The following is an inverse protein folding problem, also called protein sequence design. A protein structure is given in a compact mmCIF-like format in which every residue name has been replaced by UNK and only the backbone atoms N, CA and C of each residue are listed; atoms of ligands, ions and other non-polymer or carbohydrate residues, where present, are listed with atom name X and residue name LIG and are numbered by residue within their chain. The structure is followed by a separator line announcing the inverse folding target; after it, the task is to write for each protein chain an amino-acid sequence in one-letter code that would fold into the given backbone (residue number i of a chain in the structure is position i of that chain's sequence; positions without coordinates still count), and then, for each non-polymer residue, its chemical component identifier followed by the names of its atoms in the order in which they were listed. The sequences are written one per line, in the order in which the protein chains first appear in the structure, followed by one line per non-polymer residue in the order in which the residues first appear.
data_IF_791429327506
#
_entry.id   IF_791429327506
#
_cell.length_a   1.000
_cell.length_b   1.000
_cell.length_c   1.000
_cell.angle_alpha   90.00
_cell.angle_beta   90.00
_cell.angle_gamma   90.00
#
_symmetry.space_group_name_H-M   'P 1'
#
loop_
_entity.id
_entity.type
_entity.pdbx_description
1 polymer ?
#
# COMPACT_ATOMS: atom_id res chain seq x y z
N UNK A 1 0.92 20.24 -27.08
CA UNK A 1 0.11 20.11 -26.85
C UNK A 1 -0.58 20.73 -25.33
N UNK A 2 -1.27 21.47 -25.09
CA UNK A 2 -1.50 22.38 -24.00
C UNK A 2 -2.88 20.92 -23.63
N UNK A 3 -2.49 20.21 -22.53
CA UNK A 3 -3.36 19.61 -21.49
C UNK A 3 -4.23 20.65 -20.45
N UNK A 4 -5.75 20.51 -21.34
CA UNK A 4 -6.72 20.95 -20.40
C UNK A 4 -6.42 21.08 -18.90
N UNK A 5 -6.81 22.22 -17.97
CA UNK A 5 -6.29 22.16 -16.88
C UNK A 5 -7.42 21.40 -15.80
N UNK A 6 -8.80 21.41 -16.57
CA UNK A 6 -9.86 20.62 -15.84
C UNK A 6 -9.83 18.93 -16.40
N UNK A 7 -8.87 18.43 -17.29
CA UNK A 7 -8.90 16.91 -17.65
C UNK A 7 -7.59 16.41 -16.57
N UNK A 8 -7.02 17.11 -16.60
CA UNK A 8 -5.51 16.86 -15.45
C UNK A 8 -5.97 16.60 -13.98
N UNK A 9 -6.71 17.47 -13.73
CA UNK A 9 -7.24 17.18 -12.22
C UNK A 9 -8.64 16.01 -11.93
N UNK A 10 -9.17 16.03 -13.50
CA UNK A 10 -10.92 14.83 -13.08
C UNK A 10 -9.22 13.32 -13.54
N UNK A 11 -7.82 13.83 -14.22
CA UNK A 11 -7.14 12.63 -14.65
C UNK A 11 -6.86 12.04 -12.71
N UNK A 12 -6.30 12.98 -12.32
CA UNK A 12 -5.77 13.00 -10.90
C UNK A 12 -6.81 11.92 -9.88
N UNK A 13 -7.92 12.72 -9.56
CA UNK A 13 -9.33 12.17 -9.39
C UNK A 13 -9.66 10.79 -8.96
N UNK A 14 -9.38 10.49 -10.27
CA UNK A 14 -9.70 9.07 -10.89
C UNK A 14 -8.15 8.32 -10.34
N UNK A 15 -7.28 8.74 -10.42
CA UNK A 15 -5.86 8.03 -10.34
C UNK A 15 -6.33 7.78 -8.89
N UNK A 16 -6.44 8.69 -8.05
CA UNK A 16 -6.51 8.70 -6.63
C UNK A 16 -7.41 7.78 -6.22
N UNK A 17 -8.56 7.82 -6.86
CA UNK A 17 -9.60 6.83 -6.43
C UNK A 17 -9.24 5.09 -6.34
N UNK A 18 -8.43 5.26 -7.89
CA UNK A 18 -7.89 3.98 -7.77
C UNK A 18 -7.24 3.23 -6.86
N UNK A 19 -5.94 3.77 -6.79
CA UNK A 19 -4.79 4.07 -5.84
C UNK A 19 -5.55 3.69 -3.87
N UNK A 20 -6.80 4.66 -3.88
CA UNK A 20 -7.12 4.09 -2.64
C UNK A 20 -7.71 3.05 -2.62
N UNK A 21 -8.32 2.56 -3.75
CA UNK A 21 -9.47 1.02 -3.37
C UNK A 21 -8.32 -0.15 -3.82
N UNK A 22 -6.96 0.16 -4.41
CA UNK A 22 -5.80 -1.11 -4.37
C UNK A 22 -5.23 -1.07 -2.83
N UNK A 23 -5.31 0.29 -1.75
CA UNK A 23 -4.54 -0.08 -0.34
C UNK A 23 -5.30 -0.71 0.45
N UNK A 24 -6.89 -0.58 0.05
CA UNK A 24 -7.83 -0.66 0.81
C UNK A 24 -7.76 -2.11 1.13
N UNK A 25 -8.51 -3.10 -0.55
CA UNK A 25 -8.24 -4.23 -0.87
C UNK A 25 -7.05 -4.95 -0.36
N UNK A 26 -6.04 -3.87 -0.14
CA UNK A 26 -4.70 -4.88 0.35
C UNK A 26 -5.11 -5.05 1.77
N UNK A 27 -5.56 -3.86 2.57
CA UNK A 27 -5.95 -3.98 4.00
C UNK A 27 -7.36 -5.18 3.81
N UNK A 28 -7.91 -4.98 3.89
CA UNK A 28 -8.83 -6.28 3.65
C UNK A 28 -8.03 -7.52 3.55
N UNK A 29 -7.35 -7.72 2.46
CA UNK A 29 -6.42 -9.17 2.67
C UNK A 29 -5.78 -9.33 3.82
N UNK A 30 -4.70 -8.60 3.59
CA UNK A 30 -3.84 -8.57 5.08
C UNK A 30 -4.72 -9.37 6.05
N UNK A 31 -5.77 -8.55 7.04
CA UNK A 31 -6.78 -8.63 7.90
C UNK A 31 -7.32 -10.27 7.80
N UNK A 32 -7.98 -10.82 6.58
CA UNK A 32 -8.28 -11.52 6.47
C UNK A 32 -6.89 -12.83 6.43
N UNK A 33 -5.81 -12.71 6.28
CA UNK A 33 -4.66 -13.64 6.46
C UNK A 33 -4.14 -13.58 7.97
N UNK A 34 -4.43 -12.24 8.53
CA UNK A 34 -4.16 -12.30 10.21
C UNK A 34 -5.73 -12.78 10.93
N UNK A 35 -6.16 -13.03 10.65
CA UNK A 35 -7.48 -14.29 11.03
C UNK A 35 -6.88 -15.14 10.49
N UNK A 36 -6.94 -16.03 9.29
CA UNK A 36 -6.37 -17.19 9.25
C UNK A 36 -4.85 -17.75 9.72
N UNK A 37 -4.14 -16.74 10.06
CA UNK A 37 -2.94 -16.86 10.88
C UNK A 37 -3.26 -17.66 12.28
N UNK A 38 -3.87 -16.76 12.99
CA UNK A 38 -5.05 -16.88 14.16
C UNK A 38 -5.63 -18.20 14.18
N UNK A 39 -6.77 -18.95 13.18
CA UNK A 39 -7.08 -20.13 13.22
C UNK A 39 -6.14 -21.06 13.34
N UNK A 40 -4.84 -21.03 12.41
CA UNK A 40 -3.71 -22.38 12.46
C UNK A 40 -3.09 -22.30 13.73
N UNK A 41 -2.76 -21.06 14.46
CA UNK A 41 -2.25 -21.17 15.65
C UNK A 41 -2.64 -21.83 17.07
N UNK A 42 -4.15 -21.90 16.66
CA UNK A 42 -5.08 -21.93 17.74
C UNK A 42 -5.48 -24.15 17.35
N UNK A 43 -4.42 -24.49 15.63
CA UNK A 43 -4.89 -25.30 15.33
C UNK A 43 -3.38 -26.40 15.94
N UNK A 44 -2.89 -25.77 15.44
CA UNK A 44 -1.32 -26.30 15.86
C UNK A 44 -1.03 -26.23 17.32
N UNK A 45 -1.40 -25.16 18.37
CA UNK A 45 -1.63 -25.86 19.83
C UNK A 45 -2.18 -27.42 19.91
N UNK A 46 -3.03 -27.32 19.61
CA UNK A 46 -4.06 -28.32 20.27
C UNK A 46 -3.30 -29.80 19.67
N UNK A 47 -2.79 -30.03 17.93
CA UNK A 47 -2.44 -30.78 17.48
C UNK A 47 -1.14 -31.53 17.73
N UNK A 48 -0.02 -29.96 17.89
CA UNK A 48 1.31 -30.32 17.47
C UNK A 48 1.85 -30.29 16.39
N UNK A 49 0.93 -30.08 15.03
CA UNK A 49 1.46 -30.46 13.55
C UNK A 49 2.65 -29.42 13.06
N UNK A 50 4.00 -29.41 12.85
CA UNK A 50 4.89 -28.93 12.37
C UNK A 50 4.05 -28.29 10.40
N UNK A 51 3.83 -28.98 10.34
CA UNK A 51 3.22 -28.52 8.77
C UNK A 51 2.25 -27.19 9.29
N UNK A 52 1.33 -27.05 10.10
CA UNK A 52 0.50 -25.95 10.34
C UNK A 52 1.39 -24.81 10.98
N UNK A 53 2.62 -24.73 11.40
CA UNK A 53 3.53 -23.85 11.64
C UNK A 53 4.13 -23.38 10.23
N UNK A 54 4.54 -24.24 9.59
CA UNK A 54 5.14 -23.83 8.32
C UNK A 54 4.00 -22.71 7.42
N UNK A 55 2.67 -23.37 7.03
CA UNK A 55 1.66 -22.46 6.80
C UNK A 55 1.31 -21.27 7.94
N UNK A 56 1.77 -21.31 9.04
CA UNK A 56 1.89 -20.00 9.37
C UNK A 56 3.12 -18.85 9.06
N UNK A 57 4.18 -19.20 8.79
CA UNK A 57 5.03 -18.76 8.19
C UNK A 57 4.96 -18.09 6.95
N UNK A 58 4.48 -19.13 5.95
CA UNK A 58 4.20 -18.74 4.42
C UNK A 58 3.21 -17.58 4.77
N UNK A 59 2.29 -17.28 5.19
CA UNK A 59 0.78 -16.31 5.65
C UNK A 59 1.75 -15.50 6.01
N UNK A 60 2.66 -15.03 6.84
CA UNK A 60 3.51 -14.35 7.41
C UNK A 60 4.48 -13.09 7.03
N UNK A 61 4.85 -14.28 5.86
CA UNK A 61 5.68 -13.50 4.72
C UNK A 61 4.63 -12.75 3.60
N UNK A 62 3.52 -13.35 3.20
CA UNK A 62 2.26 -12.61 2.12
C UNK A 62 2.13 -11.25 3.31
N UNK A 63 1.85 -11.41 4.16
CA UNK A 63 1.01 -10.39 5.52
C UNK A 63 2.16 -8.78 5.05
N UNK A 64 3.42 -9.52 4.91
CA UNK A 64 4.84 -8.39 5.16
C UNK A 64 5.35 -7.81 3.95
N UNK A 65 4.09 -8.50 2.85
CA UNK A 65 3.97 -8.32 1.50
C UNK A 65 5.20 -8.51 0.83
N UNK A 66 5.73 -9.76 0.78
CA UNK A 66 6.17 -10.90 0.00
C UNK A 66 5.46 -11.43 -0.93
N UNK A 67 5.87 -11.18 -1.80
CA UNK A 67 5.15 -11.65 -3.78
C UNK A 67 3.77 -10.15 -3.86
N UNK A 68 3.78 -9.28 -3.21
CA UNK A 68 2.89 -8.08 -3.02
C UNK A 68 3.35 -7.58 -4.68
N UNK A 69 2.40 -6.74 -5.49
CA UNK A 69 2.40 -6.44 -6.60
C UNK A 69 2.47 -4.63 -6.07
N UNK A 70 1.70 -4.14 -4.63
CA UNK A 70 1.87 -3.07 -4.19
C UNK A 70 3.28 -2.52 -3.90
N UNK A 71 3.81 -3.98 -3.03
CA UNK A 71 5.16 -3.90 -2.90
C UNK A 71 6.79 -3.39 -3.70
N UNK A 72 6.03 -4.51 -4.47
CA UNK A 72 7.40 -4.74 -6.00
C UNK A 72 7.38 -2.94 -6.50
N UNK A 73 5.55 -2.11 -6.46
CA UNK A 73 5.28 -0.62 -7.69
C UNK A 73 6.53 -0.18 -6.18
N UNK A 74 5.91 -0.01 -5.20
CA UNK A 74 7.08 0.55 -4.39
C UNK A 74 8.23 0.66 -4.46
N UNK A 75 8.71 -0.41 -4.38
CA UNK A 75 10.55 -0.45 -4.48
C UNK A 75 10.76 -0.45 -5.94
N UNK A 76 10.26 0.02 -7.03
CA UNK A 76 10.55 0.90 -7.82
C UNK A 76 10.30 2.13 -8.52
N UNK A 77 9.50 2.82 -7.46
CA UNK A 77 9.48 4.19 -7.29
C UNK A 77 10.66 4.45 -6.52
N UNK A 78 10.82 6.08 -6.79
CA UNK A 78 11.83 6.86 -6.49
C UNK A 78 11.19 7.19 -4.66
N UNK A 79 12.50 7.07 -4.36
CA UNK A 79 12.39 6.93 -2.78
C UNK A 79 11.59 7.77 -1.97
N UNK A 80 11.59 8.70 -2.20
CA UNK A 80 10.60 9.80 -1.45
C UNK A 80 8.88 9.68 -1.86
N UNK A 81 8.72 9.62 -3.26
CA UNK A 81 7.93 9.32 -3.71
C UNK A 81 6.73 7.41 -3.06
N UNK A 82 7.78 6.72 -2.55
CA UNK A 82 7.84 5.22 -2.17
C UNK A 82 7.48 5.61 -0.80
N UNK A 83 8.13 6.42 -0.17
CA UNK A 83 7.72 6.76 1.07
C UNK A 83 6.54 7.79 1.55
N UNK A 84 6.37 8.70 0.39
CA UNK A 84 5.07 9.53 0.87
C UNK A 84 4.08 8.51 0.40
N UNK A 85 3.60 7.35 -0.08
CA UNK A 85 2.65 6.66 -0.06
C UNK A 85 2.61 5.33 0.98
N UNK A 86 4.04 5.36 1.24
CA UNK A 86 3.98 4.16 2.80
C UNK A 86 3.49 5.26 3.92
N UNK A 87 3.60 6.51 4.24
CA UNK A 87 3.26 6.88 5.12
C UNK A 87 1.37 7.63 4.89
N UNK A 88 1.43 7.57 3.54
CA UNK A 88 -0.17 7.78 3.76
C UNK A 88 -1.20 6.21 3.71
N UNK A 89 -0.58 5.61 3.31
CA UNK A 89 -1.79 4.19 2.93
C UNK A 89 -1.43 2.93 3.92
N UNK A 90 0.10 2.69 4.44
CA UNK A 90 0.82 1.67 4.72
C UNK A 90 0.78 2.09 6.61
N UNK A 91 1.15 3.41 6.76
CA UNK A 91 1.44 3.74 8.32
C UNK A 91 0.35 3.77 9.19
N UNK A 92 0.05 3.20 10.32
CA UNK A 92 -1.12 3.35 10.93
C UNK A 92 -0.91 4.08 11.45
N UNK A 93 0.10 5.01 12.44
CA UNK A 93 0.20 6.23 12.64
C UNK A 93 -0.11 7.31 12.35
N UNK A 94 0.13 7.24 10.60
CA UNK A 94 -0.07 8.42 9.53
C UNK A 94 -1.42 8.93 9.39
N UNK A 95 -1.99 7.62 9.26
CA UNK A 95 -3.74 7.25 8.96
C UNK A 95 -4.59 8.04 9.92
N UNK A 96 -3.63 7.81 11.18
CA UNK A 96 -4.71 8.35 12.82
C UNK A 96 -4.20 10.27 12.43
N UNK A 97 -3.12 10.55 12.65
CA UNK A 97 -3.07 11.82 11.87
C UNK A 97 -3.17 12.53 10.62
N UNK A 98 -4.20 12.96 10.19
CA UNK A 98 -4.26 14.12 9.13
C UNK A 98 -3.25 15.21 8.70
N UNK A 99 -2.22 15.63 9.98
CA UNK A 99 -1.55 16.61 9.63
C UNK A 99 0.11 16.04 10.15
N UNK A 100 0.00 15.04 9.77
CA UNK A 100 1.90 14.10 10.18
C UNK A 100 2.62 15.05 8.99
N UNK A 101 2.06 15.34 7.98
CA UNK A 101 2.82 15.81 6.85
C UNK A 101 3.44 17.17 7.23
N UNK A 102 2.83 17.76 7.60
CA UNK A 102 3.44 19.71 8.65
C UNK A 102 4.69 19.82 9.32
N UNK A 103 5.46 18.14 9.69
CA UNK A 103 6.49 17.95 10.29
C UNK A 103 7.87 17.85 8.93
N UNK A 104 7.25 17.44 7.82
CA UNK A 104 8.17 17.58 6.68
C UNK A 104 8.03 18.74 5.66
N UNK A 105 6.97 18.95 5.11
CA UNK A 105 6.60 19.80 4.70
C UNK A 105 5.02 20.92 4.58
N UNK A 106 5.36 22.09 3.57
CA UNK A 106 4.07 22.94 3.78
C UNK A 106 3.22 21.78 2.92
N UNK A 107 1.87 22.44 3.22
CA UNK A 107 0.61 21.48 2.90
C UNK A 107 1.19 22.16 1.19
N UNK A 108 1.43 23.20 0.64
CA UNK A 108 1.70 22.98 -0.85
C UNK A 108 2.60 22.20 -1.88
N UNK A 109 3.74 22.10 -0.42
CA UNK A 109 5.00 21.17 -0.78
C UNK A 109 3.94 19.44 -1.29
N UNK A 110 3.51 19.17 -0.16
CA UNK A 110 3.23 17.92 0.06
C UNK A 110 1.93 17.51 -0.71
N UNK A 111 0.67 18.72 -1.34
CA UNK A 111 0.07 18.04 -2.32
C UNK A 111 1.09 18.01 -3.53
N UNK A 112 1.65 18.59 -3.71
CA UNK A 112 2.52 18.78 -5.02
C UNK A 112 3.57 17.08 -5.23
N UNK A 113 3.88 16.74 -4.00
CA UNK A 113 4.56 15.41 -3.89
C UNK A 113 3.39 14.68 -4.05
N UNK A 114 2.51 14.56 -3.26
CA UNK A 114 0.94 13.54 -2.90
C UNK A 114 0.79 12.44 -4.86
N UNK A 115 0.68 14.07 -5.28
CA UNK A 115 0.22 14.27 -6.95
C UNK A 115 1.10 13.50 -7.61
N UNK A 116 2.50 13.40 -7.57
CA UNK A 116 3.83 12.87 -8.20
C UNK A 116 3.66 11.08 -7.53
N UNK A 117 4.11 11.14 -6.59
CA UNK A 117 3.65 9.61 -6.29
C UNK A 117 2.57 8.92 -6.72
N UNK A 118 1.57 9.27 -6.43
CA UNK A 118 0.03 9.17 -7.14
C UNK A 118 1.11 8.29 -8.64
N UNK A 119 0.68 9.16 -9.39
CA UNK A 119 1.57 9.34 -10.75
C UNK A 119 2.44 8.22 -11.47
N UNK A 120 3.75 8.16 -10.41
CA UNK A 120 4.43 7.24 -10.43
C UNK A 120 4.37 6.12 -10.21
N UNK A 121 3.37 5.46 -8.73
CA UNK A 121 2.53 4.38 -8.55
C UNK A 121 1.41 3.76 -9.60
N UNK A 122 0.71 4.72 -10.00
CA UNK A 122 -0.10 4.17 -11.50
C UNK A 122 0.75 3.72 -12.24
N UNK A 123 1.52 4.36 -12.89
CA UNK A 123 2.25 4.33 -14.15
C UNK A 123 3.05 2.97 -13.73
N UNK A 124 3.89 2.60 -13.30
CA UNK A 124 4.61 2.07 -12.63
C UNK A 124 3.23 0.17 -12.34
N UNK A 125 1.97 0.27 -11.17
CA UNK A 125 1.30 -0.22 -11.47
C UNK A 125 0.62 -1.41 -12.01
N UNK A 126 0.20 -0.69 -12.96
CA UNK A 126 -0.40 -0.91 -14.25
C UNK A 126 0.35 -1.22 -15.49
N UNK A 127 2.19 -0.59 -15.23
CA UNK A 127 3.14 -0.99 -16.70
C UNK A 127 4.21 -1.87 -16.42
N UNK A 128 3.98 -2.79 -15.09
CA UNK A 128 4.77 -3.45 -14.48
C UNK A 128 5.10 -5.03 -15.60
N UNK A 129 6.17 -5.23 -16.35
CA UNK A 129 5.91 -6.37 -16.68
C UNK A 129 6.11 -7.63 -16.05
N UNK A 130 5.27 -8.50 -15.48
CA UNK A 130 4.52 -9.63 -14.78
C UNK A 130 5.01 -10.41 -15.48
#
# INVERSE_FOLDING_TARGET
MKVNKDEDEELFERQKEVLDKIFELEKKYKNLLKNQTMMLLAKSSKTGNSSLLEQVEMIQDRINGKGSLIYLALAMMSVENSWMLTHLYLDEASQLDKKWYEKYFSKTTFYKRKKEAIREFINIYFNCPI
#
